data_IF_382329019921
#
_entry.id   IF_382329019921
#
_cell.length_a   1.000
_cell.length_b   1.000
_cell.length_c   1.000
_cell.angle_alpha   90.00
_cell.angle_beta   90.00
_cell.angle_gamma   90.00
#
_symmetry.space_group_name_H-M   'P 1'
#
loop_
_entity.id
_entity.type
_entity.pdbx_description
1 polymer ?
#
# COMPACT_ATOMS: atom_id res chain seq x y z
N UNK A 1 -15.90 4.68 -23.68
CA UNK A 1 -15.14 4.12 -22.77
C UNK A 1 -15.61 3.74 -21.56
N UNK A 2 -16.04 2.43 -21.09
CA UNK A 2 -16.40 1.96 -19.75
C UNK A 2 -15.80 0.90 -19.22
N UNK A 3 -15.70 -0.42 -20.06
CA UNK A 3 -14.63 -1.76 -20.15
C UNK A 3 -13.60 -1.61 -20.19
N UNK A 4 -12.53 -1.44 -19.76
CA UNK A 4 -11.30 -1.58 -21.10
C UNK A 4 -10.25 -2.76 -19.20
N UNK A 5 -9.76 -4.01 -19.54
CA UNK A 5 -9.68 -4.82 -18.75
C UNK A 5 -8.08 -4.50 -18.69
N UNK A 6 -7.75 -4.18 -20.21
CA UNK A 6 -6.24 -3.10 -20.37
C UNK A 6 -5.29 -2.10 -19.64
N UNK A 7 -6.66 -1.52 -19.61
CA UNK A 7 -6.08 -0.39 -18.95
C UNK A 7 -6.06 -0.38 -17.25
N UNK A 8 -7.33 -1.46 -16.59
CA UNK A 8 -6.81 -1.45 -15.01
C UNK A 8 -5.58 -2.21 -15.41
N UNK A 9 -5.19 -3.43 -15.86
CA UNK A 9 -3.86 -4.22 -16.45
C UNK A 9 -2.66 -2.93 -15.96
N UNK A 10 -2.98 -1.99 -16.98
CA UNK A 10 -2.14 -1.33 -17.04
C UNK A 10 -1.66 0.10 -16.02
N UNK A 11 -2.65 0.62 -15.30
CA UNK A 11 -2.98 1.46 -14.09
C UNK A 11 -2.77 0.28 -13.05
N UNK A 12 -2.41 -0.64 -13.03
CA UNK A 12 -2.15 -1.33 -11.41
C UNK A 12 -0.80 -1.53 -11.76
N UNK A 13 -0.17 -2.12 -12.89
CA UNK A 13 1.09 -2.09 -12.99
C UNK A 13 2.16 -0.95 -13.17
N UNK A 14 1.43 0.55 -13.31
CA UNK A 14 1.78 1.83 -13.23
C UNK A 14 1.56 2.05 -11.40
N UNK A 15 0.92 0.96 -10.53
CA UNK A 15 1.00 1.43 -9.48
C UNK A 15 -0.29 1.88 -8.63
N UNK A 16 -1.16 1.81 -9.27
CA UNK A 16 -2.82 2.56 -9.28
C UNK A 16 -3.30 1.63 -7.70
N UNK A 17 -3.44 1.86 -6.55
CA UNK A 17 -3.46 1.21 -5.64
C UNK A 17 -5.42 0.90 -5.90
N UNK A 18 -5.22 -0.65 -5.72
CA UNK A 18 -6.84 -1.33 -6.34
C UNK A 18 -7.63 -1.50 -4.76
N UNK A 19 -7.02 -0.79 -3.65
CA UNK A 19 -7.99 -0.66 -2.61
C UNK A 19 -8.39 0.75 -2.30
N UNK A 20 -7.62 1.73 -2.76
CA UNK A 20 -8.64 3.30 -3.08
C UNK A 20 -10.23 2.95 -3.21
N UNK A 21 -10.70 3.53 -2.56
CA UNK A 21 -11.91 3.84 -2.33
C UNK A 21 -12.18 5.17 -2.96
N UNK A 22 -13.21 5.18 -3.94
CA UNK A 22 -13.67 6.47 -4.87
C UNK A 22 -15.09 6.69 -3.57
N UNK A 23 -15.15 7.30 -3.14
CA UNK A 23 -16.42 7.79 -2.42
C UNK A 23 -16.41 6.78 -1.29
N UNK A 24 -17.24 5.47 -1.36
CA UNK A 24 -17.36 4.58 -0.66
C UNK A 24 -16.90 3.08 -1.14
N UNK A 25 -16.23 3.04 -2.68
CA UNK A 25 -16.50 1.85 -3.55
C UNK A 25 -15.26 1.64 -3.57
N UNK A 26 -14.97 0.57 -3.81
CA UNK A 26 -13.15 0.39 -4.41
C UNK A 26 -13.63 -0.10 -5.85
N UNK A 27 -12.32 -0.50 -6.67
CA UNK A 27 -12.60 -0.42 -8.18
C UNK A 27 -13.28 -2.11 -7.96
N UNK A 28 -12.86 -2.66 -7.21
CA UNK A 28 -13.53 -4.10 -7.61
C UNK A 28 -14.95 -3.98 -7.12
N UNK A 29 -15.21 -3.57 -6.03
CA UNK A 29 -16.64 -3.14 -5.67
C UNK A 29 -17.51 -1.98 -6.88
N UNK A 30 -16.94 -1.22 -7.63
CA UNK A 30 -17.53 -0.55 -8.59
C UNK A 30 -17.80 -2.05 -9.89
N UNK A 31 -16.61 -2.45 -10.32
CA UNK A 31 -16.62 -3.54 -11.36
C UNK A 31 -17.99 -4.33 -11.09
N UNK A 32 -18.32 -5.01 -9.84
CA UNK A 32 -19.16 -5.99 -9.08
C UNK A 32 -20.55 -5.17 -9.58
N UNK A 33 -20.88 -3.98 -10.04
CA UNK A 33 -22.37 -3.25 -9.84
C UNK A 33 -22.71 -3.35 -11.48
N UNK A 34 -21.81 -3.76 -12.59
CA UNK A 34 -22.18 -3.51 -13.59
C UNK A 34 -22.23 -4.99 -13.95
N UNK A 35 -23.14 -5.83 -15.05
CA UNK A 35 -22.91 -6.93 -15.82
C UNK A 35 -21.82 -6.81 -17.02
N UNK A 36 -21.61 -5.44 -17.61
CA UNK A 36 -20.69 -5.22 -18.57
C UNK A 36 -19.51 -5.44 -18.23
N UNK A 37 -18.77 -4.93 -16.63
CA UNK A 37 -17.26 -4.90 -16.20
C UNK A 37 -17.10 -6.45 -15.88
N UNK A 38 -18.08 -7.71 -15.66
CA UNK A 38 -17.31 -8.95 -15.11
C UNK A 38 -16.10 -9.20 -15.50
N UNK A 39 -15.34 -9.27 -16.84
CA UNK A 39 -13.89 -9.50 -17.05
C UNK A 39 -13.03 -8.90 -16.13
N UNK A 40 -13.43 -7.27 -15.48
CA UNK A 40 -12.37 -6.25 -14.74
C UNK A 40 -12.83 -7.05 -13.41
N UNK A 41 -13.89 -7.73 -12.97
CA UNK A 41 -14.43 -7.83 -11.62
C UNK A 41 -13.66 -9.19 -11.17
N UNK A 42 -13.48 -10.30 -12.07
CA UNK A 42 -12.92 -11.27 -12.15
C UNK A 42 -11.46 -11.43 -11.45
N UNK A 43 -10.80 -10.24 -12.92
CA UNK A 43 -9.34 -9.92 -12.49
C UNK A 43 -8.84 -9.20 -11.32
N UNK A 44 -9.97 -7.90 -10.89
CA UNK A 44 -9.67 -7.23 -9.61
C UNK A 44 -10.10 -8.66 -8.06
N UNK A 45 -10.86 -8.72 -8.40
CA UNK A 45 -11.15 -10.28 -7.48
C UNK A 45 -9.57 -11.17 -7.39
N UNK A 46 -9.58 -11.78 -8.40
CA UNK A 46 -8.11 -12.88 -8.43
C UNK A 46 -6.98 -12.13 -8.11
N UNK A 47 -6.88 -11.05 -8.42
CA UNK A 47 -5.54 -10.04 -8.09
C UNK A 47 -5.76 -9.70 -6.32
N UNK A 48 -6.66 -9.08 -5.81
CA UNK A 48 -6.86 -8.62 -4.42
C UNK A 48 -6.70 -10.10 -3.69
N UNK A 49 -6.95 -10.61 -4.29
CA UNK A 49 -7.13 -11.98 -3.38
C UNK A 49 -5.57 -12.84 -3.24
N UNK A 50 -5.01 -12.69 -4.26
CA UNK A 50 -3.28 -13.52 -4.42
C UNK A 50 -2.64 -12.58 -3.90
N UNK A 51 -2.82 -11.10 -4.01
CA UNK A 51 -1.94 -9.73 -3.51
C UNK A 51 -1.61 -9.77 -1.67
N UNK A 52 -3.15 -10.36 -1.35
CA UNK A 52 -3.46 -10.12 -0.05
C UNK A 52 -2.37 -11.42 0.87
N UNK A 53 -2.47 -12.61 -0.13
CA UNK A 53 -1.92 -13.92 0.56
C UNK A 53 -0.31 -13.41 0.67
N UNK A 54 0.22 -13.12 -0.48
CA UNK A 54 1.99 -12.65 -0.45
C UNK A 54 2.18 -12.25 0.61
N UNK A 55 0.95 -10.66 0.90
CA UNK A 55 1.42 -9.40 1.88
C UNK A 55 1.58 -10.26 3.01
N UNK A 56 0.19 -10.63 3.63
CA UNK A 56 0.17 -11.81 4.91
C UNK A 56 1.22 -12.80 5.16
N UNK A 57 1.99 -13.07 3.90
CA UNK A 57 2.57 -14.17 4.40
C UNK A 57 4.64 -12.94 4.43
N UNK A 58 4.82 -11.95 3.93
CA UNK A 58 5.81 -11.20 4.15
C UNK A 58 5.22 -10.54 5.65
N UNK A 59 4.61 -10.55 5.67
CA UNK A 59 3.53 -9.62 7.78
C UNK A 59 4.38 -10.66 8.64
N UNK A 60 3.65 -12.02 8.27
CA UNK A 60 4.19 -12.90 9.19
C UNK A 60 5.69 -13.22 9.54
N UNK A 61 6.42 -13.04 8.21
CA UNK A 61 7.60 -13.62 7.86
C UNK A 61 8.28 -12.33 8.63
N UNK A 62 8.39 -11.38 8.54
CA UNK A 62 9.15 -10.02 8.63
C UNK A 62 8.77 -9.42 10.16
N UNK A 63 7.41 -9.44 10.24
CA UNK A 63 7.10 -8.63 11.32
C UNK A 63 6.79 -9.40 12.59
N UNK A 64 6.55 -10.58 12.60
CA UNK A 64 6.40 -11.64 13.68
C UNK A 64 6.64 -11.03 14.88
N UNK A 65 5.82 -10.94 16.03
CA UNK A 65 6.35 -10.34 16.99
C UNK A 65 6.25 -8.64 17.67
N UNK A 66 6.15 -8.04 16.37
CA UNK A 66 6.17 -6.46 16.34
C UNK A 66 4.97 -6.33 16.36
N UNK A 67 4.48 -6.66 15.29
CA UNK A 67 2.76 -5.75 14.57
C UNK A 67 1.83 -6.88 14.20
N UNK A 68 0.63 -6.57 13.99
CA UNK A 68 -0.82 -8.09 13.31
C UNK A 68 -1.23 -6.86 12.91
N UNK A 69 -1.83 -6.71 11.19
CA UNK A 69 -2.72 -6.36 10.96
C UNK A 69 -3.79 -6.30 11.09
N UNK A 70 -4.77 -7.45 12.03
CA UNK A 70 -5.90 -7.53 12.77
C UNK A 70 -5.76 -5.88 13.57
N UNK A 71 -5.03 -5.47 14.29
CA UNK A 71 -4.95 -4.28 14.61
C UNK A 71 -4.80 -3.14 13.77
N UNK A 72 -4.77 -3.22 12.64
CA UNK A 72 -4.57 -1.68 11.60
C UNK A 72 -5.72 -0.88 11.31
N UNK A 73 -5.63 0.31 11.41
CA UNK A 73 -6.10 1.15 11.04
C UNK A 73 -6.79 1.40 9.87
N UNK A 74 -6.31 0.91 8.83
CA UNK A 74 -7.16 1.23 7.49
C UNK A 74 -6.93 -0.86 6.89
N UNK A 75 -7.01 -0.22 5.85
CA UNK A 75 -7.48 -1.72 4.55
C UNK A 75 -6.18 -1.80 4.12
N UNK A 76 -5.62 -3.55 3.33
CA UNK A 76 -4.30 -3.32 3.00
C UNK A 76 -4.27 -2.66 1.86
N UNK A 77 -3.27 -1.91 1.77
CA UNK A 77 -2.95 -1.14 0.58
C UNK A 77 -1.83 -1.46 -0.69
N UNK A 78 -1.85 -1.82 -2.00
CA UNK A 78 -1.31 -1.96 -2.72
C UNK A 78 -0.56 -1.18 -3.70
N UNK A 79 0.25 -0.33 -3.33
CA UNK A 79 1.12 1.02 -3.63
C UNK A 79 1.97 0.52 -3.90
N UNK A 80 2.72 0.87 -5.25
CA UNK A 80 4.08 0.88 -6.03
C UNK A 80 4.80 2.00 -5.43
N UNK A 81 5.91 1.62 -4.57
CA UNK A 81 6.80 2.58 -4.15
C UNK A 81 7.93 2.51 -4.93
N UNK A 82 8.57 1.92 -5.59
CA UNK A 82 9.64 2.04 -6.77
C UNK A 82 8.90 0.97 -7.60
N UNK A 83 10.15 0.84 -8.85
CA UNK A 83 10.17 0.05 -9.75
C UNK A 83 11.80 -0.95 -9.34
N UNK A 84 11.97 -2.22 -9.52
CA UNK A 84 13.47 -2.76 -9.40
C UNK A 84 13.95 -2.18 -10.90
N UNK A 85 12.94 -2.10 -12.06
CA UNK A 85 13.67 -1.72 -13.51
C UNK A 85 13.22 -0.68 -13.32
N UNK A 86 13.01 0.16 -12.71
CA UNK A 86 13.13 2.01 -13.11
C UNK A 86 14.20 2.43 -13.19
N UNK A 87 14.44 2.71 -14.67
CA UNK A 87 15.95 3.77 -15.12
C UNK A 87 15.93 4.62 -14.17
N UNK A 88 17.38 5.15 -13.97
CA UNK A 88 17.67 6.58 -13.26
C UNK A 88 16.65 7.63 -14.39
N UNK A 89 16.30 7.14 -15.41
CA UNK A 89 15.37 8.25 -15.96
C UNK A 89 14.34 8.20 -15.24
N UNK A 90 13.19 6.81 -15.41
CA UNK A 90 11.82 6.96 -15.17
C UNK A 90 11.76 7.21 -13.22
N UNK A 91 13.17 7.06 -12.85
CA UNK A 91 13.36 7.44 -11.61
C UNK A 91 13.88 9.31 -11.24
N UNK A 92 13.57 9.52 -12.41
CA UNK A 92 13.90 11.10 -12.53
C UNK A 92 12.73 12.02 -11.39
N UNK A 93 13.00 12.81 -11.05
CA UNK A 93 12.73 13.10 -9.67
C UNK A 93 11.29 14.43 -11.07
N UNK A 94 11.07 13.90 -11.84
CA UNK A 94 9.71 14.73 -12.31
C UNK A 94 9.25 14.99 -11.01
N UNK A 95 8.13 16.20 -11.25
CA UNK A 95 7.12 17.09 -10.37
C UNK A 95 6.25 15.67 -9.76
N UNK A 96 5.57 15.10 -10.86
CA UNK A 96 4.44 13.72 -10.55
C UNK A 96 5.44 12.41 -9.37
N UNK A 97 6.51 12.45 -9.62
CA UNK A 97 7.07 11.53 -8.51
C UNK A 97 7.18 12.18 -7.05
N UNK A 98 7.29 13.34 -6.96
CA UNK A 98 7.80 14.03 -5.44
C UNK A 98 6.61 14.59 -4.91
N UNK A 99 5.45 14.57 -5.40
CA UNK A 99 4.13 14.64 -4.88
C UNK A 99 3.07 13.29 -5.00
N UNK A 100 3.58 12.28 -4.74
CA UNK A 100 2.87 10.78 -4.55
C UNK A 100 2.13 10.97 -3.11
N UNK A 101 0.61 11.34 -3.69
CA UNK A 101 0.21 11.28 -2.43
C UNK A 101 -1.05 9.96 -2.07
N UNK A 102 -0.86 9.24 -1.06
CA UNK A 102 -1.67 8.35 -1.33
C UNK A 102 -2.49 8.55 0.20
N UNK A 103 -4.14 8.75 -0.49
CA UNK A 103 -4.86 9.07 0.72
C UNK A 103 -5.68 7.61 1.02
N UNK A 104 -5.51 7.58 2.40
CA UNK A 104 -6.07 6.12 3.10
C UNK A 104 -7.05 6.89 3.87
N UNK A 105 -8.22 6.36 3.41
CA UNK A 105 -9.39 6.24 4.29
C UNK A 105 -9.62 5.08 5.54
N UNK A 106 -9.52 5.52 6.83
CA UNK A 106 -9.51 5.17 7.74
C UNK A 106 -10.69 4.76 8.64
N UNK A 107 -12.05 6.02 8.40
CA UNK A 107 -13.02 6.26 8.89
C UNK A 107 -14.20 5.37 9.14
N UNK A 108 -14.32 4.19 8.14
CA UNK A 108 -14.69 2.92 8.16
C UNK A 108 -13.61 1.93 8.85
N UNK A 109 -12.86 1.61 8.84
CA UNK A 109 -12.07 0.78 9.87
C UNK A 109 -12.01 0.87 11.22
N UNK A 110 -11.95 2.28 11.55
CA UNK A 110 -11.92 3.09 13.28
C UNK A 110 -13.32 2.61 13.57
N UNK A 111 -14.63 2.85 12.37
CA UNK A 111 -15.49 2.82 13.01
C UNK A 111 -16.21 0.98 13.21
N UNK A 112 -15.71 0.89 12.57
CA UNK A 112 -16.01 -0.76 12.73
C UNK A 112 -15.15 -1.62 13.41
N UNK A 113 -13.90 -1.54 14.31
CA UNK A 113 -13.36 -2.09 14.76
C UNK A 113 -13.43 -2.20 16.23
N UNK A 114 -13.82 -2.84 17.18
CA UNK A 114 -14.01 -2.48 18.52
C UNK A 114 -12.81 -2.68 19.67
N UNK A 115 -12.14 -3.29 19.09
CA UNK A 115 -10.73 -3.24 19.40
C UNK A 115 -9.74 -1.78 19.24
N UNK A 116 -9.75 -1.23 17.85
CA UNK A 116 -9.67 0.32 17.92
C UNK A 116 -10.22 1.43 19.06
N UNK A 117 -10.91 0.85 19.61
CA UNK A 117 -11.59 2.23 20.21
C UNK A 117 -11.08 1.53 22.01
N UNK A 118 -10.75 0.20 22.56
CA UNK A 118 -10.16 -0.21 23.47
C UNK A 118 -8.59 0.08 23.59
N UNK A 119 -8.22 -0.23 22.44
CA UNK A 119 -6.57 -0.16 22.82
C UNK A 119 -5.79 0.98 20.99
N UNK A 120 -6.07 1.70 21.13
CA UNK A 120 -4.98 2.45 19.41
C UNK A 120 -4.06 2.18 19.19
N UNK A 121 -3.54 1.08 19.26
CA UNK A 121 -2.36 0.86 18.30
C UNK A 121 -2.55 1.56 17.00
N UNK A 122 -2.01 3.14 16.97
CA UNK A 122 -2.27 3.55 15.79
C UNK A 122 -1.14 3.72 15.32
N UNK A 123 -0.58 2.61 14.44
CA UNK A 123 0.15 2.72 13.50
C UNK A 123 0.10 2.39 12.03
N UNK A 124 1.05 3.04 11.09
CA UNK A 124 0.85 3.08 9.95
C UNK A 124 2.20 2.08 9.60
N UNK A 125 1.94 0.99 8.81
CA UNK A 125 2.84 -0.34 8.77
C UNK A 125 2.87 0.14 7.32
N UNK A 126 3.97 -0.18 6.47
CA UNK A 126 4.37 -0.35 5.21
C UNK A 126 5.28 -1.17 4.44
N UNK A 127 5.14 -2.17 3.93
CA UNK A 127 5.85 -3.04 2.92
C UNK A 127 6.70 -2.90 1.77
N UNK A 128 7.72 -2.07 1.83
CA UNK A 128 8.29 -1.72 -0.04
C UNK A 128 7.87 -2.66 -0.52
N UNK A 129 7.33 -3.38 -1.71
CA UNK A 129 7.11 -4.14 -2.54
C UNK A 129 7.27 -3.45 -4.23
N UNK A 130 8.12 -4.06 -4.84
CA UNK A 130 8.48 -3.92 -6.13
C UNK A 130 8.60 -4.81 -7.03
N UNK A 131 7.19 -4.41 -8.27
CA UNK A 131 7.19 -5.42 -9.23
C UNK A 131 8.26 -5.51 -10.38
N UNK A 132 8.36 -6.86 -10.47
CA UNK A 132 9.38 -7.26 -11.56
C UNK A 132 8.66 -7.31 -13.16
N UNK A 133 9.75 -7.01 -13.99
CA UNK A 133 8.93 -6.81 -15.11
C UNK A 133 8.06 -7.78 -15.93
N UNK A 134 7.99 -8.94 -15.74
CA UNK A 134 7.13 -9.95 -15.90
C UNK A 134 5.58 -9.32 -15.36
N UNK A 135 5.01 -8.77 -14.44
CA UNK A 135 4.05 -8.71 -14.07
C UNK A 135 2.96 -7.90 -14.97
N UNK A 136 3.98 -7.32 -15.63
CA UNK A 136 2.90 -6.73 -16.50
C UNK A 136 1.56 -7.29 -17.20
N UNK A 137 2.14 -8.85 -17.75
CA UNK A 137 1.67 -9.73 -18.59
C UNK A 137 1.30 -11.11 -17.76
N UNK A 138 1.62 -10.76 -16.51
CA UNK A 138 0.87 -12.48 -15.82
C UNK A 138 -0.05 -11.80 -15.43
N UNK A 139 -0.43 -12.97 -15.29
CA UNK A 139 -2.24 -13.37 -14.57
C UNK A 139 -2.61 -12.79 -13.10
N UNK A 140 -3.89 -12.48 -12.95
CA UNK A 140 -4.57 -11.85 -11.74
C UNK A 140 -4.05 -12.76 -10.51
N UNK A 141 -3.76 -14.05 -10.29
CA UNK A 141 -3.87 -14.95 -9.31
C UNK A 141 -2.54 -15.30 -9.43
N UNK A 142 -1.35 -14.63 -10.09
CA UNK A 142 0.03 -14.97 -9.68
C UNK A 142 0.93 -13.23 -9.86
N UNK A 143 0.45 -12.59 -8.88
CA UNK A 143 1.40 -11.18 -9.36
C UNK A 143 2.98 -11.55 -8.67
N UNK A 144 3.91 -10.65 -10.33
CA UNK A 144 5.21 -10.90 -10.12
C UNK A 144 5.54 -10.09 -9.22
N UNK A 145 5.52 -10.11 -8.06
CA UNK A 145 6.14 -9.26 -6.86
C UNK A 145 6.92 -9.42 -6.09
N UNK A 146 7.73 -8.88 -5.26
CA UNK A 146 8.81 -8.91 -4.35
C UNK A 146 8.90 -7.87 -3.17
N UNK A 147 9.50 -8.51 -2.17
CA UNK A 147 9.88 -7.11 -1.41
C UNK A 147 11.54 -7.72 -1.29
N UNK A 148 12.57 -6.63 -0.65
CA UNK A 148 13.74 -7.01 -0.69
C UNK A 148 14.02 -6.09 0.77
N UNK A 149 15.28 -6.73 1.43
CA UNK A 149 15.66 -5.40 2.67
C UNK A 149 16.54 -4.38 2.03
N UNK A 150 16.64 -3.16 2.35
CA UNK A 150 16.39 -1.82 2.12
C UNK A 150 17.97 -1.45 2.84
N UNK A 151 19.20 -2.53 2.95
CA UNK A 151 20.06 -2.02 3.52
C UNK A 151 21.18 -1.56 1.84
N UNK A 152 22.07 -0.94 2.91
CA UNK A 152 23.11 -0.86 1.72
C UNK A 152 24.09 -1.63 1.85
N UNK A 153 25.34 -1.79 1.20
CA UNK A 153 26.62 -2.43 1.19
C UNK A 153 27.40 -2.64 3.02
N UNK A 154 27.15 -1.83 3.71
CA UNK A 154 27.90 -1.78 4.81
C UNK A 154 26.49 -1.87 5.77
N UNK A 155 25.67 -2.94 5.60
CA UNK A 155 24.31 -3.22 6.33
C UNK A 155 23.14 -1.59 6.64
N UNK A 156 23.50 -0.52 6.72
CA UNK A 156 22.92 0.63 6.98
C UNK A 156 21.49 0.17 6.21
N UNK A 157 20.76 0.83 7.00
CA UNK A 157 18.78 0.69 6.31
C UNK A 157 19.00 2.01 5.66
N UNK A 158 18.39 1.81 4.23
CA UNK A 158 18.65 2.47 3.39
C UNK A 158 17.01 3.38 3.74
N UNK A 159 16.60 4.49 3.46
CA UNK A 159 14.85 5.38 3.07
C UNK A 159 15.01 5.27 1.86
N UNK A 160 13.97 4.93 1.91
CA UNK A 160 13.30 4.73 0.53
C UNK A 160 12.52 5.98 0.69
N UNK A 161 11.71 6.55 1.29
CA UNK A 161 10.96 7.38 1.71
C UNK A 161 11.89 8.66 2.05
N UNK A 162 12.58 9.37 0.72
CA UNK A 162 12.99 10.51 1.21
C UNK A 162 13.46 12.09 2.00
N UNK A 163 12.04 11.90 2.16
CA UNK A 163 10.84 12.85 3.14
C UNK A 163 10.21 11.76 4.09
N UNK A 164 10.36 12.49 5.87
CA UNK A 164 9.37 12.38 6.22
C UNK A 164 7.79 12.23 5.88
N UNK A 165 7.12 11.14 5.85
CA UNK A 165 5.59 11.58 5.26
C UNK A 165 5.14 12.32 6.18
N UNK A 166 3.97 12.82 5.43
CA UNK A 166 3.00 13.79 6.16
C UNK A 166 1.63 13.07 6.26
N UNK A 167 0.69 13.15 7.77
CA UNK A 167 -0.23 12.83 7.83
C UNK A 167 -0.95 14.30 7.28
N UNK A 168 -1.99 14.26 6.20
CA UNK A 168 -2.99 15.38 6.31
C UNK A 168 -4.16 15.44 6.18
N UNK A 169 -4.96 16.60 6.72
CA UNK A 169 -6.75 16.35 6.23
C UNK A 169 -6.93 17.49 5.94
N UNK A 170 -8.07 18.09 5.47
CA UNK A 170 -8.36 19.05 5.13
C UNK A 170 -8.21 20.58 6.11
N UNK A 171 -7.74 20.63 7.18
CA UNK A 171 -7.70 21.75 7.74
C UNK A 171 -6.31 21.24 8.71
N UNK A 172 -5.39 20.26 9.00
CA UNK A 172 -4.35 20.24 9.17
C UNK A 172 -2.84 19.44 8.16
N UNK A 173 -1.60 19.36 8.69
CA UNK A 173 -0.93 18.57 8.15
C UNK A 173 0.46 17.95 9.20
N UNK A 174 0.45 17.01 9.53
CA UNK A 174 1.58 16.94 10.64
C UNK A 174 2.55 15.88 10.12
N UNK A 175 3.83 15.62 10.53
CA UNK A 175 5.02 14.87 10.21
C UNK A 175 4.63 13.52 11.19
N UNK A 176 4.56 12.23 10.32
CA UNK A 176 4.81 11.27 11.43
C UNK A 176 6.08 10.69 11.69
N UNK A 177 6.33 9.95 12.70
CA UNK A 177 7.27 9.57 13.68
C UNK A 177 7.86 8.30 13.29
N UNK A 178 8.62 7.61 12.58
CA UNK A 178 8.78 5.78 13.18
C UNK A 178 8.07 5.59 14.32
N UNK A 179 7.74 4.59 14.29
CA UNK A 179 7.05 3.99 15.43
C UNK A 179 8.53 3.19 16.62
N UNK A 180 9.65 2.50 15.61
CA UNK A 180 10.77 1.85 16.05
C UNK A 180 11.48 2.88 16.50
N UNK A 181 12.37 2.88 17.61
CA UNK A 181 13.51 3.47 18.09
C UNK A 181 14.76 2.71 17.22
N UNK A 182 15.04 1.03 17.32
CA UNK A 182 15.39 0.48 16.34
C UNK A 182 15.06 0.28 15.26
N UNK A 183 16.12 0.38 14.07
CA UNK A 183 16.03 0.15 12.63
C UNK A 183 15.25 -1.51 12.52
N UNK A 184 13.96 -1.58 11.94
CA UNK A 184 13.27 -2.72 11.76
C UNK A 184 14.71 -3.22 10.88
N UNK A 185 14.21 -4.44 10.47
CA UNK A 185 15.26 -5.70 9.89
C UNK A 185 15.34 -5.34 8.18
N UNK A 186 15.13 -4.16 8.08
CA UNK A 186 15.13 -3.68 6.64
C UNK A 186 13.79 -3.71 5.75
N UNK A 187 12.87 -4.50 6.23
CA UNK A 187 12.27 -4.55 5.34
C UNK A 187 10.69 -4.13 5.06
N UNK A 188 10.31 -2.82 5.93
CA UNK A 188 9.39 -2.45 6.15
C UNK A 188 9.18 -0.94 7.17
N UNK A 189 8.57 -0.31 7.00
CA UNK A 189 8.28 0.64 7.87
C UNK A 189 7.16 0.48 9.04
N UNK A 190 7.23 1.57 9.45
CA UNK A 190 6.78 1.53 10.85
C UNK A 190 6.41 2.80 11.50
N UNK A 191 5.41 3.99 11.27
CA UNK A 191 4.79 5.06 11.96
C UNK A 191 3.81 5.30 12.72
N UNK A 192 4.37 5.86 13.93
CA UNK A 192 3.32 6.13 15.08
C UNK A 192 2.25 7.42 14.16
N UNK A 193 1.42 6.85 14.52
CA UNK A 193 0.25 8.43 13.67
C UNK A 193 -0.67 9.06 15.44
N UNK A 194 -0.69 10.21 15.66
CA UNK A 194 -0.90 11.17 16.45
C UNK A 194 -2.04 10.33 16.74
N UNK A 195 -2.11 10.97 18.58
CA UNK A 195 -3.32 9.34 19.25
C UNK A 195 -4.76 11.07 18.93
N UNK A 196 -4.09 12.49 18.73
CA UNK A 196 -5.22 13.04 18.95
C UNK A 196 -5.67 13.54 17.36
N UNK A 197 -5.41 12.64 16.46
CA UNK A 197 -6.42 13.00 15.10
C UNK A 197 -8.37 12.56 15.00
N UNK A 198 -8.50 13.99 14.85
CA UNK A 198 -9.98 14.03 14.79
C UNK A 198 -10.11 13.66 13.57
N UNK A 199 -11.07 12.76 13.12
CA UNK A 199 -11.22 12.64 12.06
C UNK A 199 -12.87 12.52 11.48
#
# INVERSE_FOLDING_TARGET
MRNNLEIVKLLLWYGADISLRERSATPLQLAGYSPTTTSICDYLHARVNALEKIFMQWIRKYVRGVWTPVHAISDLHFARLSKACDSGRDASRNFTTKNRKIHINISKTRNGNPQLKKCPLMLLFIVPTFYKGEDRIADASNPQIFCAKMQNVNGFVVKLLPSRPLLSCSKWSIGIKSALEKPHNGYFYVYKLPENIEV
#
